data_IF_729189320840
#
_entry.id   IF_729189320840
#
_cell.length_a   1.000
_cell.length_b   1.000
_cell.length_c   1.000
_cell.angle_alpha   90.00
_cell.angle_beta   90.00
_cell.angle_gamma   90.00
#
_symmetry.space_group_name_H-M   'P 1'
#
loop_
_entity.id
_entity.type
_entity.pdbx_description
1 polymer ?
#
# COMPACT_ATOMS: atom_id res chain seq x y z
N UNK A 1 45.77 -0.42 3.06
CA UNK A 1 44.24 0.32 1.48
C UNK A 1 43.89 -0.82 0.80
N UNK A 2 42.70 -1.03 1.13
CA UNK A 2 41.44 -1.95 0.35
C UNK A 2 41.15 -1.25 -0.53
N UNK A 3 40.86 -0.99 -2.12
CA UNK A 3 40.40 -0.80 -2.44
C UNK A 3 38.72 -1.49 -2.68
N UNK A 4 37.57 0.13 -1.77
CA UNK A 4 36.34 -0.86 -2.02
C UNK A 4 35.96 -1.18 -3.46
N UNK A 5 35.15 -2.40 -3.27
CA UNK A 5 34.48 -2.96 -4.69
C UNK A 5 33.64 -2.16 -4.61
N UNK A 6 33.09 -1.49 -6.23
CA UNK A 6 32.54 -1.07 -6.80
C UNK A 6 30.79 -1.74 -6.86
N UNK A 7 30.17 -1.09 -5.97
CA UNK A 7 28.53 -1.93 -5.93
C UNK A 7 28.05 -1.92 -6.99
N UNK A 8 27.48 -3.20 -7.96
CA UNK A 8 27.43 -3.54 -9.62
C UNK A 8 25.98 -2.65 -9.22
N UNK A 9 25.36 -1.95 -10.43
CA UNK A 9 24.71 -1.45 -10.80
C UNK A 9 23.38 -2.19 -10.57
N UNK A 10 22.20 -1.72 -9.35
CA UNK A 10 20.88 -2.27 -9.35
C UNK A 10 19.96 -2.19 -10.48
N UNK A 11 19.62 -3.31 -10.96
CA UNK A 11 18.78 -3.30 -12.40
C UNK A 11 17.22 -2.83 -11.92
N UNK A 12 16.87 -1.30 -12.02
CA UNK A 12 15.27 -0.96 -11.74
C UNK A 12 14.79 -1.49 -12.33
N UNK A 13 13.50 -2.43 -11.97
CA UNK A 13 12.47 -2.91 -12.32
C UNK A 13 11.58 -1.92 -12.97
N UNK A 14 11.56 -1.19 -13.65
CA UNK A 14 10.76 0.41 -14.46
C UNK A 14 9.43 -0.67 -15.38
N UNK A 15 8.40 -0.64 -14.32
CA UNK A 15 7.50 -1.20 -14.90
C UNK A 15 6.08 -0.06 -15.13
N UNK A 16 5.60 -0.07 -16.73
CA UNK A 16 4.90 0.51 -17.86
C UNK A 16 3.44 0.09 -17.72
N UNK A 17 2.72 0.90 -17.97
CA UNK A 17 1.13 0.17 -18.41
C UNK A 17 1.42 -0.81 -19.52
N UNK A 18 0.34 -1.61 -18.78
CA UNK A 18 0.16 -2.81 -20.29
C UNK A 18 -1.25 -3.00 -20.43
N UNK A 19 -1.48 -3.21 -22.30
CA UNK A 19 -2.67 -3.20 -22.74
C UNK A 19 -3.26 -3.82 -22.86
N UNK A 20 -2.81 -5.30 -22.03
CA UNK A 20 -3.41 -6.56 -21.57
C UNK A 20 -4.44 -5.63 -20.18
N UNK A 21 -4.09 -5.28 -19.24
CA UNK A 21 -4.59 -4.90 -18.41
C UNK A 21 -6.32 -4.14 -18.46
N UNK A 22 -6.21 -3.61 -19.58
CA UNK A 22 -7.49 -3.34 -20.02
C UNK A 22 -8.16 -3.99 -20.40
N UNK A 23 -7.77 -5.02 -20.76
CA UNK A 23 -8.18 -6.45 -21.16
C UNK A 23 -9.34 -7.30 -20.39
N UNK A 24 -7.93 -7.51 -19.22
CA UNK A 24 -8.22 -8.11 -18.31
C UNK A 24 -8.99 -8.08 -16.87
N UNK A 25 -8.84 -6.23 -17.14
CA UNK A 25 -9.71 -5.31 -15.96
C UNK A 25 -10.30 -4.32 -16.70
N UNK A 26 -11.51 -4.36 -17.49
CA UNK A 26 -12.11 -3.38 -18.03
C UNK A 26 -12.07 -2.00 -17.59
N UNK A 27 -12.09 -1.60 -16.02
CA UNK A 27 -11.79 -0.53 -15.55
C UNK A 27 -10.66 0.42 -15.32
N UNK A 28 -9.63 -0.52 -15.98
CA UNK A 28 -8.63 0.40 -16.23
C UNK A 28 -8.09 0.74 -17.31
N UNK A 29 -7.27 2.09 -17.63
CA UNK A 29 -7.26 2.66 -18.95
C UNK A 29 -5.62 3.07 -18.51
N UNK A 30 -5.30 3.63 -19.71
CA UNK A 30 -4.39 4.57 -19.71
C UNK A 30 -4.30 5.50 -18.94
N UNK A 31 -3.43 5.96 -18.00
CA UNK A 31 -3.27 7.32 -17.35
C UNK A 31 -2.57 9.05 -18.27
N UNK A 32 -3.55 9.39 -18.15
CA UNK A 32 -2.83 10.85 -18.54
C UNK A 32 -1.82 11.78 -18.41
N UNK A 33 -1.28 10.88 -16.82
CA UNK A 33 0.12 11.57 -16.10
C UNK A 33 1.29 10.83 -16.84
N UNK A 34 1.43 9.84 -17.62
CA UNK A 34 2.20 8.84 -18.06
C UNK A 34 2.40 7.55 -18.26
N UNK A 35 2.62 6.66 -18.83
CA UNK A 35 3.43 5.72 -18.87
C UNK A 35 3.16 4.95 -17.59
N UNK A 36 4.09 5.20 -16.74
CA UNK A 36 4.43 4.76 -14.91
C UNK A 36 2.71 4.88 -14.31
N UNK A 37 1.77 5.50 -14.92
CA UNK A 37 0.46 5.49 -14.24
C UNK A 37 -0.43 4.74 -15.28
N UNK A 38 -1.28 3.92 -14.26
CA UNK A 38 -2.67 3.48 -14.65
C UNK A 38 -4.00 4.54 -14.14
N UNK A 39 -4.85 4.56 -14.63
CA UNK A 39 -6.11 5.26 -14.62
C UNK A 39 -7.02 4.12 -13.72
N UNK A 40 -8.29 4.19 -12.79
CA UNK A 40 -9.19 3.34 -12.61
C UNK A 40 -9.99 4.27 -12.50
N UNK A 41 -11.30 3.77 -13.26
CA UNK A 41 -12.93 4.32 -13.34
C UNK A 41 -13.59 4.51 -12.37
N UNK A 42 -13.84 2.72 -11.49
CA UNK A 42 -14.38 3.01 -10.31
C UNK A 42 -14.43 3.62 -9.09
N UNK A 43 -12.87 4.16 -8.70
CA UNK A 43 -12.13 4.71 -7.78
C UNK A 43 -11.63 6.53 -8.60
N UNK A 44 -12.23 6.34 -9.72
CA UNK A 44 -11.83 7.89 -10.84
C UNK A 44 -10.70 8.28 -10.32
N UNK A 45 -9.37 7.65 -9.89
CA UNK A 45 -8.10 7.88 -9.27
C UNK A 45 -6.63 7.63 -10.26
N UNK A 46 -5.85 8.25 -10.47
CA UNK A 46 -4.62 7.64 -11.38
C UNK A 46 -4.00 6.87 -10.11
N UNK A 47 -2.77 5.90 -10.31
CA UNK A 47 -2.06 5.22 -9.33
C UNK A 47 -1.17 4.75 -10.50
N UNK A 48 0.25 4.56 -9.26
CA UNK A 48 1.77 4.48 -9.74
C UNK A 48 1.74 3.03 -10.02
N UNK A 49 1.92 2.84 -11.21
CA UNK A 49 2.45 1.31 -11.67
C UNK A 49 3.87 1.10 -10.72
N UNK A 50 3.55 0.54 -9.65
CA UNK A 50 5.35 0.42 -9.07
C UNK A 50 5.80 -1.16 -9.18
N UNK A 51 4.82 -1.70 -9.70
CA UNK A 51 4.88 -3.41 -9.58
C UNK A 51 4.07 -3.81 -10.85
N UNK A 52 4.95 -4.63 -11.68
CA UNK A 52 4.22 -5.37 -13.30
C UNK A 52 3.67 -7.02 -12.98
N UNK A 53 3.28 -6.85 -10.98
CA UNK A 53 2.77 -7.91 -10.97
C UNK A 53 0.90 -7.88 -10.98
N UNK A 54 0.71 -9.14 -11.60
CA UNK A 54 -0.44 -9.40 -11.38
C UNK A 54 -1.73 -9.55 -10.03
N UNK A 55 -2.11 -8.36 -9.94
CA UNK A 55 -2.54 -8.41 -8.55
C UNK A 55 -4.56 -9.15 -8.94
N UNK A 56 -4.53 -9.94 -7.83
CA UNK A 56 -5.80 -11.02 -7.76
C UNK A 56 -6.67 -9.70 -7.78
N UNK A 57 -7.83 -9.74 -8.06
CA UNK A 57 -9.30 -8.93 -8.52
C UNK A 57 -9.68 -9.14 -6.81
N UNK A 58 -9.89 -8.52 -6.21
CA UNK A 58 -10.57 -8.31 -4.83
C UNK A 58 -11.97 -7.24 -5.07
N UNK A 59 -13.56 -7.64 -5.32
CA UNK A 59 -14.18 -6.94 -5.25
C UNK A 59 -14.84 -6.26 -3.67
N UNK A 60 -14.36 -6.81 -2.84
CA UNK A 60 -14.82 -6.41 -1.63
C UNK A 60 -13.91 -6.86 -0.25
N UNK A 61 -13.62 -5.76 0.00
CA UNK A 61 -12.68 -5.48 0.78
C UNK A 61 -12.76 -6.13 1.99
N UNK A 62 -12.91 -7.68 2.01
CA UNK A 62 -13.44 -8.15 3.23
C UNK A 62 -12.17 -9.38 3.86
N UNK A 63 -11.76 -9.65 4.71
CA UNK A 63 -10.59 -10.70 4.94
C UNK A 63 -11.02 -12.29 4.17
N UNK A 64 -12.31 -12.63 3.96
CA UNK A 64 -12.76 -13.43 3.51
C UNK A 64 -12.28 -13.50 1.81
N UNK A 65 -12.61 -12.57 1.41
CA UNK A 65 -12.39 -12.76 0.15
C UNK A 65 -11.08 -12.26 -0.44
N UNK A 66 -10.49 -11.72 0.31
CA UNK A 66 -8.63 -11.24 0.41
C UNK A 66 -8.01 -12.33 0.45
N UNK A 67 -8.46 -13.71 1.24
CA UNK A 67 -7.90 -14.63 1.59
C UNK A 67 -8.17 -16.14 0.63
N UNK A 68 -9.65 -15.76 0.17
CA UNK A 68 -9.74 -16.44 -1.15
C UNK A 68 -8.45 -16.30 -2.39
N UNK A 69 -8.66 -15.15 -2.82
CA UNK A 69 -7.56 -14.37 -3.91
C UNK A 69 -6.41 -14.77 -3.08
N UNK A 70 -5.88 -14.30 -2.30
CA UNK A 70 -4.35 -15.11 -1.75
C UNK A 70 -4.78 -16.31 -1.88
N UNK A 71 -5.27 -17.42 -1.68
CA UNK A 71 -5.24 -18.88 -1.62
C UNK A 71 -5.09 -18.99 -3.03
N UNK A 72 -5.85 -18.39 -3.97
CA UNK A 72 -5.99 -19.00 -5.79
C UNK A 72 -4.95 -18.39 -6.47
N UNK A 73 -4.22 -17.28 -5.91
CA UNK A 73 -2.92 -16.69 -6.28
C UNK A 73 -1.64 -17.40 -6.42
N UNK A 74 -1.83 -18.10 -4.90
CA UNK A 74 -0.70 -19.16 -4.64
C UNK A 74 -0.85 -20.68 -5.29
N UNK A 75 -1.97 -21.00 -5.71
CA UNK A 75 -2.17 -22.14 -6.45
C UNK A 75 -1.66 -21.75 -7.92
N UNK A 76 -2.43 -20.54 -8.40
CA UNK A 76 -1.63 -20.22 -10.05
C UNK A 76 -0.17 -20.32 -9.58
N UNK A 77 0.69 -20.14 -8.50
CA UNK A 77 1.96 -20.60 -8.80
C UNK A 77 2.32 -21.87 -8.13
N UNK A 78 1.69 -22.57 -8.16
CA UNK A 78 1.94 -24.48 -8.06
C UNK A 78 2.24 -24.62 -6.52
N UNK A 79 1.70 -23.29 -5.34
CA UNK A 79 1.68 -23.32 -3.92
C UNK A 79 0.67 -23.39 -2.98
N UNK A 80 0.46 -24.07 -2.06
CA UNK A 80 -0.60 -23.86 -1.11
C UNK A 80 0.00 -23.08 0.19
N UNK A 81 -1.05 -22.23 0.77
CA UNK A 81 -0.54 -21.99 2.20
C UNK A 81 0.06 -22.53 3.03
N UNK A 82 0.10 -23.84 3.30
CA UNK A 82 0.51 -25.25 3.88
C UNK A 82 1.84 -24.94 3.72
N UNK A 83 2.33 -24.82 2.92
CA UNK A 83 4.24 -23.99 2.16
C UNK A 83 4.42 -22.79 2.84
N UNK A 84 3.78 -22.07 3.03
CA UNK A 84 3.86 -20.60 3.79
C UNK A 84 4.22 -20.64 5.24
N UNK A 85 5.64 -20.53 5.51
CA UNK A 85 6.09 -20.06 6.66
C UNK A 85 5.88 -19.04 7.13
N UNK A 86 5.46 -17.40 6.58
CA UNK A 86 5.13 -16.51 6.97
C UNK A 86 3.85 -15.56 6.59
N UNK A 87 3.25 -15.20 6.69
CA UNK A 87 2.39 -13.88 6.27
C UNK A 87 2.85 -12.34 7.07
N UNK A 88 3.11 -11.94 5.85
CA UNK A 88 3.49 -10.32 6.12
C UNK A 88 2.67 -9.27 5.38
N UNK A 89 1.42 -8.61 6.67
CA UNK A 89 0.73 -7.66 5.64
C UNK A 89 1.20 -6.24 6.44
N UNK A 90 0.09 -5.51 6.54
CA UNK A 90 -0.50 -4.13 7.16
C UNK A 90 -0.84 -4.71 8.75
N UNK A 91 -0.33 -4.13 9.76
CA UNK A 91 -1.67 -4.74 10.65
C UNK A 91 -2.99 -4.79 10.61
N UNK A 92 -3.65 -4.07 9.91
CA UNK A 92 -4.89 -3.75 9.67
C UNK A 92 -6.19 -4.97 10.49
N UNK A 93 -6.84 -4.50 10.60
CA UNK A 93 -8.17 -5.67 11.40
C UNK A 93 -8.55 -6.63 10.71
N UNK A 94 -8.78 -6.15 9.19
CA UNK A 94 -9.19 -6.91 7.78
C UNK A 94 -7.92 -7.62 7.76
N UNK A 95 -6.76 -7.79 7.69
CA UNK A 95 -5.39 -8.57 7.67
C UNK A 95 -5.04 -9.95 9.01
N UNK A 96 -4.98 -8.91 10.38
CA UNK A 96 -4.77 -9.72 11.00
C UNK A 96 -5.49 -10.35 12.12
N UNK A 97 -7.01 -9.71 11.97
CA UNK A 97 -7.79 -10.05 13.11
C UNK A 97 -7.92 -11.05 13.20
N UNK A 98 -8.34 -11.81 14.08
CA UNK A 98 -8.47 -13.07 14.63
C UNK A 98 -9.49 -13.97 14.23
N UNK A 99 -10.65 -13.45 14.41
CA UNK A 99 -11.75 -13.80 13.71
C UNK A 99 -12.33 -13.84 12.15
N UNK A 100 -12.48 -12.46 11.87
CA UNK A 100 -12.52 -12.30 10.16
C UNK A 100 -11.28 -11.50 9.25
N UNK A 101 -10.35 -11.58 10.18
CA UNK A 101 -8.83 -11.26 9.34
C UNK A 101 -8.23 -12.41 8.20
N UNK A 102 -7.65 -11.83 7.26
CA UNK A 102 -7.31 -12.61 6.31
C UNK A 102 -6.32 -14.05 6.55
N UNK A 103 -5.53 -13.38 7.96
CA UNK A 103 -5.00 -14.67 8.80
C UNK A 103 -5.49 -15.88 9.70
N UNK A 104 -7.32 -15.62 9.81
CA UNK A 104 -7.80 -16.52 10.49
C UNK A 104 -8.27 -17.66 9.45
N UNK A 105 -8.48 -17.26 8.19
CA UNK A 105 -8.41 -18.28 7.38
C UNK A 105 -7.56 -18.41 7.08
N UNK A 106 -5.91 -18.27 6.50
CA UNK A 106 -5.12 -18.73 6.30
C UNK A 106 -4.89 -19.82 7.89
N UNK A 107 -4.70 -19.22 8.63
CA UNK A 107 -4.30 -21.03 9.88
C UNK A 107 -5.50 -22.07 9.41
N UNK A 108 -6.55 -21.99 9.13
CA UNK A 108 -7.28 -23.03 8.51
C UNK A 108 -6.74 -23.67 7.41
N UNK A 109 -5.76 -23.56 6.97
CA UNK A 109 -4.79 -24.45 6.28
C UNK A 109 -3.31 -24.67 6.54
N UNK A 110 -2.83 -23.74 7.29
CA UNK A 110 -1.49 -23.53 7.66
C UNK A 110 -1.84 -23.16 9.62
N UNK A 111 -1.76 -24.15 10.45
CA UNK A 111 -1.68 -23.60 11.94
C UNK A 111 -0.84 -22.88 12.30
N UNK A 112 0.43 -23.42 11.85
CA UNK A 112 1.93 -22.99 12.09
C UNK A 112 2.15 -21.31 11.18
N UNK A 113 1.35 -21.00 10.08
CA UNK A 113 1.67 -20.00 10.06
C UNK A 113 2.06 -18.58 10.77
N UNK A 114 3.21 -18.17 10.46
CA UNK A 114 3.34 -17.15 11.59
C UNK A 114 2.88 -15.58 10.98
N UNK A 115 2.25 -14.70 11.89
CA UNK A 115 1.79 -13.41 11.33
C UNK A 115 3.18 -12.32 11.63
N UNK A 116 3.49 -11.50 10.58
CA UNK A 116 4.72 -10.56 10.84
C UNK A 116 4.07 -9.80 10.22
N UNK A 117 3.95 -8.14 11.00
CA UNK A 117 3.53 -7.43 10.93
C UNK A 117 4.53 -6.03 9.50
N UNK A 118 3.97 -5.47 8.67
CA UNK A 118 4.34 -5.03 7.86
C UNK A 118 5.28 -4.10 8.14
N UNK A 119 7.10 -4.26 7.93
CA UNK A 119 7.83 -3.74 8.17
C UNK A 119 7.79 -2.03 8.09
N UNK A 120 7.16 -1.63 7.27
CA UNK A 120 7.33 0.12 7.27
C UNK A 120 5.40 0.48 8.37
N UNK A 121 4.92 -0.81 8.60
CA UNK A 121 3.83 0.05 9.57
C UNK A 121 4.24 -0.20 10.95
N UNK A 122 5.53 -1.25 11.18
CA UNK A 122 5.80 -1.21 12.58
C UNK A 122 6.65 -0.01 12.55
N UNK A 123 7.65 0.45 11.93
CA UNK A 123 8.29 1.57 12.11
C UNK A 123 7.88 2.75 11.93
N UNK A 124 6.10 2.51 11.42
CA UNK A 124 5.43 3.94 11.80
C UNK A 124 4.93 4.06 13.38
N UNK A 125 4.45 3.13 13.81
CA UNK A 125 3.85 2.55 14.87
C UNK A 125 4.99 2.79 15.95
N UNK A 126 6.35 2.60 15.65
CA UNK A 126 7.45 2.81 16.74
C UNK A 126 7.78 4.15 16.73
N UNK A 127 7.85 4.63 15.69
CA UNK A 127 8.31 6.27 15.21
C UNK A 127 7.02 7.10 16.57
N UNK A 128 5.49 6.34 16.50
CA UNK A 128 4.41 7.29 16.67
C UNK A 128 4.30 7.05 18.15
N UNK A 129 4.67 5.46 19.07
CA UNK A 129 4.43 5.20 20.49
C UNK A 129 6.20 6.20 21.05
N UNK A 130 7.16 5.89 19.93
CA UNK A 130 7.85 6.70 20.55
C UNK A 130 8.02 8.00 21.22
N UNK A 131 7.68 8.81 19.98
CA UNK A 131 7.02 10.51 20.08
C UNK A 131 6.19 10.53 21.38
N UNK A 132 5.07 10.02 21.69
CA UNK A 132 4.25 9.56 22.59
C UNK A 132 4.44 9.77 23.68
N UNK A 133 5.70 8.68 24.29
CA UNK A 133 6.20 8.71 25.33
C UNK A 133 7.28 9.47 25.62
N UNK A 134 8.12 10.16 24.81
CA UNK A 134 8.64 11.73 24.92
C UNK A 134 8.21 12.59 25.51
N UNK A 135 6.60 12.57 25.59
CA UNK A 135 5.78 13.81 26.51
C UNK A 135 5.85 15.25 26.02
N UNK A 136 7.35 15.59 25.31
CA UNK A 136 7.96 17.00 25.21
C UNK A 136 7.17 17.62 24.20
N UNK A 137 6.98 17.35 23.13
CA UNK A 137 5.98 18.23 22.26
C UNK A 137 5.65 16.92 21.09
N UNK A 138 4.21 16.75 20.36
CA UNK A 138 3.46 16.49 19.63
C UNK A 138 4.02 16.97 18.09
N UNK A 139 4.74 16.41 17.11
CA UNK A 139 5.34 17.11 16.26
C UNK A 139 4.50 16.76 14.88
N UNK A 140 3.69 15.37 15.50
CA UNK A 140 2.53 15.32 14.63
C UNK A 140 1.45 16.08 14.33
N UNK A 141 0.92 16.61 15.62
CA UNK A 141 -0.01 17.25 16.10
C UNK A 141 0.09 19.31 15.59
N UNK A 142 1.43 19.34 15.82
CA UNK A 142 1.86 20.92 15.28
C UNK A 142 2.17 20.75 14.04
N UNK A 143 2.48 20.13 13.47
CA UNK A 143 2.64 19.61 11.79
C UNK A 143 1.16 19.70 10.92
N UNK A 144 0.77 18.88 12.03
CA UNK A 144 -1.09 19.06 11.37
C UNK A 144 -2.35 20.10 11.78
N UNK A 145 -1.23 20.99 12.71
CA UNK A 145 -2.02 22.16 12.61
C UNK A 145 -1.26 23.20 11.91
N UNK A 146 0.17 23.18 11.65
CA UNK A 146 0.68 23.92 10.56
C UNK A 146 -0.26 24.18 9.04
N UNK A 147 0.11 22.50 8.95
CA UNK A 147 -0.88 22.66 7.54
C UNK A 147 -2.08 22.84 7.35
N UNK A 148 -3.05 22.65 8.24
CA UNK A 148 -4.52 22.78 8.42
C UNK A 148 -4.49 24.61 8.49
N UNK A 149 -3.53 25.59 9.30
CA UNK A 149 -3.50 26.84 9.20
C UNK A 149 -2.99 27.06 7.99
N UNK A 150 -2.52 26.82 7.31
CA UNK A 150 -1.94 26.89 5.81
C UNK A 150 -2.99 27.00 4.78
N UNK A 151 -3.63 26.11 4.83
CA UNK A 151 -4.19 25.45 3.47
C UNK A 151 -5.45 26.56 4.20
N UNK A 152 -6.27 26.50 5.33
CA UNK A 152 -7.05 27.44 5.46
C UNK A 152 -6.50 29.13 5.26
N UNK A 153 -5.62 29.39 5.35
CA UNK A 153 -5.31 30.82 5.01
C UNK A 153 -4.90 31.04 3.41
N UNK A 154 -4.42 29.44 2.61
CA UNK A 154 -4.14 29.98 1.40
C UNK A 154 -5.80 29.74 0.69
N UNK A 155 -6.67 29.17 1.03
CA UNK A 155 -8.22 29.41 0.98
C UNK A 155 -8.48 30.75 0.44
N UNK A 156 -8.74 31.40 1.48
CA UNK A 156 -8.84 32.62 1.36
C UNK A 156 -8.16 33.69 0.67
N UNK A 157 -6.71 33.35 0.83
CA UNK A 157 -5.70 34.56 -0.23
C UNK A 157 -6.02 33.92 -1.30
N UNK A 158 -6.21 32.77 -1.74
CA UNK A 158 -6.29 32.57 -3.25
C UNK A 158 -7.68 33.07 -3.53
N UNK A 159 -9.08 33.19 -2.60
CA UNK A 159 -10.64 33.54 -3.03
C UNK A 159 -10.68 35.04 -3.18
N UNK A 160 -9.55 35.60 -2.56
CA UNK A 160 -9.92 37.17 -2.06
C UNK A 160 -9.07 38.16 -3.46
N UNK A 161 -7.79 37.16 -3.91
CA UNK A 161 -7.18 38.09 -5.39
C UNK A 161 -8.06 38.06 -6.47
N UNK A 162 -9.47 37.30 -6.95
CA UNK A 162 -9.79 36.96 -8.00
C UNK A 162 -11.11 38.28 -7.87
N UNK A 163 -11.36 39.85 -7.33
CA UNK A 163 -11.64 40.42 -7.08
C UNK A 163 -11.43 41.64 -6.73
N UNK A 164 -10.42 42.06 -7.79
CA UNK A 164 -9.53 43.85 -7.94
C UNK A 164 -8.51 43.25 -9.28
N UNK A 165 -9.55 43.24 -10.66
CA UNK A 165 -9.30 44.21 -11.57
C UNK A 165 -11.02 44.67 -12.24
#
# INVERSE_FOLDING_TARGET
>A
MEIPEKKKPTKRWDNVFKAKWTVDHPFIKVSRRGEKHAFCELCRSDFSICHGGQMPVVNEATGKNIASALKASLKQGGLDVEQCVAFSSDNASVMTGQHRGVMSYLRKGNKDIHLVGGPCHLSALAAKTGGKALQSFDVEDFIIDLYYHLDKRWAKLLLNTSYTI
#
